data_IF_875505423536
#
_entry.id   IF_875505423536
#
_cell.length_a   1.000
_cell.length_b   1.000
_cell.length_c   1.000
_cell.angle_alpha   90.00
_cell.angle_beta   90.00
_cell.angle_gamma   90.00
#
_symmetry.space_group_name_H-M   'P 1'
#
loop_
_entity.id
_entity.type
_entity.pdbx_description
1 polymer ?
#
# COMPACT_ATOMS: atom_id res chain seq x y z
N UNK A 1 3.84 -12.15 -4.69
CA UNK A 1 5.01 -11.38 -4.93
C UNK A 1 5.43 -10.60 -6.22
N UNK A 2 5.52 -9.07 -6.09
CA UNK A 2 6.46 -8.56 -7.43
C UNK A 2 7.96 -9.06 -7.08
N UNK A 3 8.54 -8.14 -8.04
CA UNK A 3 10.26 -8.22 -7.88
C UNK A 3 10.67 -6.96 -7.89
N UNK A 4 11.13 -6.73 -6.35
CA UNK A 4 11.61 -5.59 -6.01
C UNK A 4 13.42 -5.19 -6.52
N UNK A 5 13.81 -4.52 -7.36
CA UNK A 5 14.97 -4.09 -8.17
C UNK A 5 16.13 -4.07 -6.91
N UNK A 6 15.64 -3.36 -5.67
CA UNK A 6 16.60 -2.96 -4.58
C UNK A 6 16.88 -4.47 -4.05
N UNK A 7 16.56 -5.25 -4.15
CA UNK A 7 17.03 -6.71 -3.78
C UNK A 7 17.52 -7.67 -4.96
N UNK A 8 16.96 -7.64 -6.13
CA UNK A 8 16.97 -8.40 -7.12
C UNK A 8 16.11 -10.13 -7.23
N UNK A 9 15.20 -9.19 -6.45
CA UNK A 9 14.37 -10.28 -6.47
C UNK A 9 12.92 -9.94 -5.59
N UNK A 10 12.31 -11.09 -4.64
CA UNK A 10 10.95 -10.76 -4.30
C UNK A 10 11.12 -11.38 -2.48
N UNK A 11 12.63 -11.92 -2.64
CA UNK A 11 12.99 -12.36 -1.06
C UNK A 11 14.29 -12.14 -0.72
N UNK A 12 14.66 -11.52 0.36
CA UNK A 12 15.66 -11.32 1.08
C UNK A 12 15.62 -11.83 2.89
N UNK A 13 16.80 -12.45 2.74
CA UNK A 13 17.69 -13.05 3.86
C UNK A 13 18.22 -11.67 4.79
N UNK A 14 17.13 -11.35 6.05
CA UNK A 14 18.39 -10.80 7.01
C UNK A 14 18.47 -11.26 8.18
N UNK A 15 19.07 -10.37 9.19
CA UNK A 15 19.40 -11.51 10.14
C UNK A 15 18.79 -10.21 11.81
N UNK A 16 17.70 -9.58 11.57
CA UNK A 16 16.98 -9.18 12.42
C UNK A 16 15.53 -10.22 12.76
N UNK A 17 15.07 -10.14 13.80
CA UNK A 17 14.14 -11.24 14.14
C UNK A 17 12.79 -10.89 13.43
N UNK A 18 12.52 -9.88 12.93
CA UNK A 18 11.89 -9.32 12.37
C UNK A 18 11.73 -10.01 11.13
N UNK A 19 10.75 -10.48 10.58
CA UNK A 19 10.01 -11.67 8.80
C UNK A 19 8.83 -10.56 8.75
N UNK A 20 9.02 -10.25 7.56
CA UNK A 20 7.65 -9.51 6.72
C UNK A 20 7.78 -10.15 5.41
N UNK A 21 6.27 -10.34 5.17
CA UNK A 21 5.88 -11.01 4.28
C UNK A 21 4.76 -10.71 3.89
N UNK A 22 4.44 -10.85 2.30
CA UNK A 22 2.39 -10.73 2.02
C UNK A 22 1.72 -11.80 2.32
N UNK A 23 0.52 -11.14 2.71
CA UNK A 23 -0.26 -11.81 3.31
C UNK A 23 -1.38 -12.02 2.41
N UNK A 24 -1.54 -13.27 1.31
CA UNK A 24 -2.52 -13.57 0.14
C UNK A 24 -4.01 -13.79 1.10
N UNK A 25 -4.58 -13.08 0.88
CA UNK A 25 -6.06 -13.38 0.49
C UNK A 25 -7.25 -14.37 0.36
N UNK A 26 -6.75 -14.66 -1.36
CA UNK A 26 -7.17 -15.35 -1.55
C UNK A 26 -6.88 -16.95 -1.05
N UNK A 27 -8.08 -17.75 -1.35
CA UNK A 27 -8.63 -19.13 -0.86
C UNK A 27 -8.03 -18.65 0.58
N UNK A 28 -7.84 -17.67 1.65
CA UNK A 28 -8.18 -17.60 2.58
C UNK A 28 -6.79 -18.01 3.47
N UNK A 29 -5.45 -18.36 2.39
CA UNK A 29 -3.93 -18.58 2.38
C UNK A 29 -3.85 -17.60 4.07
N UNK A 30 -3.77 -16.45 3.59
CA UNK A 30 -3.41 -15.76 5.22
C UNK A 30 -3.72 -16.03 6.64
N UNK A 31 -5.01 -16.38 6.94
CA UNK A 31 -5.19 -17.07 7.90
C UNK A 31 -4.46 -18.09 8.49
N UNK A 32 -3.16 -18.73 7.78
CA UNK A 32 -2.53 -19.82 8.40
C UNK A 32 -1.21 -19.42 9.01
N UNK A 33 -0.92 -17.50 8.84
CA UNK A 33 0.05 -17.12 9.30
C UNK A 33 -0.33 -17.02 11.24
N UNK A 34 0.66 -16.41 11.92
CA UNK A 34 0.63 -16.35 13.23
C UNK A 34 1.38 -14.55 13.55
N UNK A 35 0.43 -13.69 12.78
CA UNK A 35 0.98 -12.16 12.95
C UNK A 35 1.31 -11.61 14.24
N UNK A 36 2.17 -10.91 14.28
CA UNK A 36 2.56 -10.05 15.15
C UNK A 36 1.55 -8.68 14.86
N UNK A 37 1.89 -7.92 13.39
CA UNK A 37 1.98 -6.72 13.14
C UNK A 37 1.39 -7.33 11.93
N UNK A 38 -0.19 -7.07 11.91
CA UNK A 38 -1.05 -6.88 10.33
C UNK A 38 -1.33 -5.58 10.08
N UNK A 39 -1.22 -5.47 8.51
CA UNK A 39 -1.27 -4.44 7.91
C UNK A 39 -2.85 -4.57 6.99
N UNK A 40 -3.83 -3.69 7.03
CA UNK A 40 -4.42 -3.80 6.21
C UNK A 40 -4.43 -2.66 4.95
N UNK A 41 -4.33 -2.78 3.43
CA UNK A 41 -4.14 -1.40 2.75
C UNK A 41 -5.65 -1.25 2.17
N UNK A 42 -6.35 -2.28 1.95
CA UNK A 42 -7.62 -1.97 1.26
C UNK A 42 -8.17 -3.24 1.36
N UNK A 43 -9.61 -2.97 1.12
CA UNK A 43 -10.59 -4.73 0.87
C UNK A 43 -11.20 -4.02 -0.60
N UNK A 44 -11.67 -4.67 -1.54
CA UNK A 44 -12.32 -4.34 -2.88
C UNK A 44 -12.90 -6.17 -3.29
N UNK A 45 -13.74 -6.05 -3.98
CA UNK A 45 -14.60 -7.15 -4.26
C UNK A 45 -13.44 -8.01 -5.15
N UNK A 46 -12.81 -8.59 -5.08
CA UNK A 46 -11.83 -9.08 -6.19
C UNK A 46 -11.79 -10.91 -5.56
N UNK A 47 -11.67 -11.84 -6.38
CA UNK A 47 -11.32 -12.91 -6.45
C UNK A 47 -12.96 -13.63 -5.55
N UNK A 48 -13.98 -13.41 -6.73
CA UNK A 48 -15.31 -13.62 -6.72
C UNK A 48 -15.31 -15.63 -6.96
N UNK A 49 -14.40 -15.75 -7.79
CA UNK A 49 -14.75 -17.15 -7.85
C UNK A 49 -14.10 -18.15 -6.26
N UNK A 50 -13.66 -17.02 -5.61
CA UNK A 50 -13.36 -18.26 -4.53
C UNK A 50 -14.53 -17.37 -3.24
N UNK A 51 -14.68 -15.84 -2.81
CA UNK A 51 -15.79 -15.51 -2.20
C UNK A 51 -16.98 -15.22 -2.78
N UNK A 52 -17.56 -15.37 -1.96
CA UNK A 52 -19.12 -14.89 -2.34
C UNK A 52 -19.10 -13.31 -3.09
N UNK A 53 -18.87 -12.54 -2.01
CA UNK A 53 -19.39 -11.07 -1.96
C UNK A 53 -18.61 -10.40 -1.18
N UNK A 54 -18.55 -8.75 -0.98
CA UNK A 54 -17.29 -8.36 -0.33
C UNK A 54 -18.00 -8.47 1.42
N UNK A 55 -18.85 -8.82 1.60
CA UNK A 55 -19.11 -8.95 3.16
C UNK A 55 -18.60 -10.16 3.71
N UNK A 56 -18.38 -11.20 2.28
CA UNK A 56 -17.44 -12.65 2.74
C UNK A 56 -15.73 -12.08 2.59
N UNK A 57 -15.92 -11.43 1.85
CA UNK A 57 -13.85 -11.09 2.14
C UNK A 57 -13.77 -9.90 3.48
N UNK A 58 -14.44 -9.08 3.86
CA UNK A 58 -14.83 -8.60 4.98
C UNK A 58 -14.33 -9.63 6.55
N UNK A 59 -15.64 -10.70 6.60
CA UNK A 59 -15.56 -11.69 7.15
C UNK A 59 -14.44 -12.03 7.42
N UNK A 60 -13.74 -12.35 6.43
CA UNK A 60 -12.12 -13.40 5.80
C UNK A 60 -11.07 -12.14 6.86
N UNK A 61 -11.24 -10.98 6.47
CA UNK A 61 -10.36 -9.93 6.91
C UNK A 61 -10.31 -9.98 8.25
N UNK A 62 -11.56 -9.89 9.00
CA UNK A 62 -11.74 -9.88 10.45
C UNK A 62 -11.30 -11.04 10.79
N UNK A 63 -11.31 -12.22 10.15
CA UNK A 63 -10.92 -13.52 10.70
C UNK A 63 -9.41 -12.94 11.02
N UNK A 64 -8.79 -12.76 9.93
CA UNK A 64 -7.08 -12.32 9.53
C UNK A 64 -6.63 -11.48 10.90
N UNK A 65 -7.79 -10.88 11.11
CA UNK A 65 -7.55 -9.51 12.23
C UNK A 65 -7.79 -9.79 13.86
N UNK A 66 -8.51 -11.12 13.48
CA UNK A 66 -8.41 -12.20 15.15
C UNK A 66 -7.18 -12.60 15.45
N UNK A 67 -6.25 -13.43 14.78
CA UNK A 67 -4.95 -14.17 14.76
C UNK A 67 -4.06 -13.14 15.34
N UNK A 68 -4.38 -11.89 15.42
CA UNK A 68 -3.03 -10.94 16.38
C UNK A 68 -3.57 -11.11 17.60
N UNK A 69 -2.35 -11.60 18.61
CA UNK A 69 -2.92 -11.21 20.42
C UNK A 69 -2.36 -10.51 20.56
N UNK A 70 -2.95 -10.43 22.05
CA UNK A 70 -3.37 -8.80 22.72
C UNK A 70 -2.58 -8.04 22.64
N UNK A 71 -1.21 -7.98 22.61
CA UNK A 71 -0.26 -7.22 22.46
C UNK A 71 0.44 -7.06 21.14
N UNK A 72 -0.69 -7.78 20.01
CA UNK A 72 -0.42 -7.54 18.79
C UNK A 72 -1.05 -6.22 18.20
N UNK A 73 -0.60 -5.65 16.98
CA UNK A 73 -1.50 -4.85 16.46
C UNK A 73 -2.05 -5.00 14.88
N UNK A 74 -2.71 -4.11 14.23
CA UNK A 74 -3.35 -4.04 13.05
C UNK A 74 -3.33 -2.89 13.10
N UNK A 75 -2.56 -2.55 11.99
CA UNK A 75 -2.43 -1.54 10.92
C UNK A 75 -3.67 -1.30 9.91
N UNK A 76 -4.50 -0.64 9.96
CA UNK A 76 -5.65 -0.66 8.45
C UNK A 76 -6.01 0.38 8.16
N UNK A 77 -6.19 0.97 6.69
CA UNK A 77 -6.91 2.45 6.09
C UNK A 77 -8.12 2.71 6.35
N UNK A 78 -8.04 3.60 7.03
CA UNK A 78 -9.61 4.18 7.61
C UNK A 78 -10.72 4.70 6.35
N UNK A 79 -9.74 4.81 5.08
CA UNK A 79 -10.80 4.96 3.98
C UNK A 79 -11.45 4.14 3.06
N UNK A 80 -10.58 2.61 4.02
CA UNK A 80 -11.65 1.27 3.44
C UNK A 80 -13.00 1.25 3.86
N UNK A 81 -14.54 1.51 3.24
CA UNK A 81 -15.20 1.53 3.31
C UNK A 81 -15.90 0.57 4.28
N UNK A 82 -15.82 0.89 5.59
CA UNK A 82 -16.98 -0.13 6.59
C UNK A 82 -15.64 -1.11 7.83
N UNK A 83 -14.36 -0.61 7.52
CA UNK A 83 -13.56 -0.81 8.11
C UNK A 83 -13.48 -1.14 9.56
N UNK A 84 -14.79 -0.69 10.56
CA UNK A 84 -14.81 -0.71 11.79
C UNK A 84 -15.46 -2.06 11.94
N UNK A 85 -15.86 -2.39 10.88
CA UNK A 85 -16.53 -4.11 10.71
C UNK A 85 -15.77 -4.97 11.44
N UNK A 86 -14.37 -4.84 11.11
CA UNK A 86 -13.13 -5.54 11.18
C UNK A 86 -12.77 -5.14 12.31
N UNK A 87 -12.67 -3.84 12.77
CA UNK A 87 -11.83 -3.31 14.02
C UNK A 87 -12.26 -3.82 15.30
N UNK A 88 -13.65 -3.70 15.15
CA UNK A 88 -14.67 -3.70 15.97
C UNK A 88 -14.22 -4.59 17.07
N UNK A 89 -14.04 -4.30 18.80
CA UNK A 89 -14.09 -5.39 19.56
C UNK A 89 -12.67 -6.30 19.66
N UNK A 90 -11.88 -6.10 18.69
CA UNK A 90 -10.33 -6.48 18.58
C UNK A 90 -9.60 -6.13 19.99
N UNK A 91 -9.26 -7.51 20.42
CA UNK A 91 -8.43 -7.75 21.81
C UNK A 91 -6.60 -6.87 21.34
N UNK A 92 -6.33 -6.80 20.41
CA UNK A 92 -5.11 -6.29 19.93
C UNK A 92 -5.08 -4.53 19.97
N UNK A 93 -4.01 -4.05 20.33
CA UNK A 93 -4.22 -2.50 19.65
C UNK A 93 -4.40 -2.38 18.32
N UNK A 94 -4.97 -1.01 17.63
CA UNK A 94 -5.50 -0.69 16.56
C UNK A 94 -4.64 0.52 15.97
N UNK A 95 -4.34 0.91 15.03
CA UNK A 95 -3.38 2.05 14.24
C UNK A 95 -4.38 1.87 12.92
N UNK A 96 -5.05 3.14 13.18
CA UNK A 96 -4.91 3.83 11.68
C UNK A 96 -4.54 4.57 10.43
N UNK A 97 -4.69 4.78 9.08
CA UNK A 97 -4.42 5.93 8.45
C UNK A 97 -5.47 6.12 7.49
N UNK A 98 -5.05 7.25 6.70
CA UNK A 98 -6.07 7.46 6.00
C UNK A 98 -5.48 8.89 5.62
N UNK A 99 -5.98 9.30 3.40
CA UNK A 99 -5.96 10.04 3.43
C UNK A 99 -7.04 11.58 3.04
N UNK A 100 -8.37 10.69 3.51
CA UNK A 100 -9.79 11.16 3.13
C UNK A 100 -10.62 11.34 4.72
N UNK A 101 -10.06 10.34 5.74
CA UNK A 101 -11.08 10.42 6.60
C UNK A 101 -10.19 10.33 8.14
N UNK A 102 -10.68 10.65 9.17
CA UNK A 102 -9.98 11.35 10.06
C UNK A 102 -9.11 10.00 10.86
N UNK A 103 -7.80 9.84 11.22
CA UNK A 103 -7.41 8.52 11.01
C UNK A 103 -5.84 9.00 12.16
N UNK A 104 -5.00 7.76 12.82
CA UNK A 104 -3.61 8.35 13.23
C UNK A 104 -2.97 8.93 12.35
N UNK A 105 -2.45 8.43 11.62
CA UNK A 105 -2.02 8.84 10.80
C UNK A 105 -2.25 9.29 9.37
N UNK A 106 -2.30 10.26 9.07
CA UNK A 106 -2.46 11.25 8.15
C UNK A 106 -1.62 12.23 7.07
N UNK A 107 -1.71 12.47 5.37
CA UNK A 107 -0.74 13.30 5.02
C UNK A 107 -1.12 14.51 4.61
N UNK A 108 -0.62 15.43 4.55
CA UNK A 108 -0.69 16.91 4.37
C UNK A 108 0.00 17.52 3.72
N UNK A 109 -0.20 18.45 2.78
CA UNK A 109 1.28 19.38 2.11
C UNK A 109 1.49 18.55 0.78
N UNK A 110 0.88 18.05 0.29
CA UNK A 110 1.07 17.00 -0.42
C UNK A 110 1.29 17.32 -2.09
N UNK A 111 2.55 17.39 -2.16
CA UNK A 111 3.32 18.21 -3.48
C UNK A 111 3.83 17.09 -4.73
N UNK A 112 3.68 17.71 -5.83
CA UNK A 112 4.32 16.57 -6.87
C UNK A 112 5.06 16.86 -7.88
N UNK A 113 6.74 16.59 -7.81
CA UNK A 113 7.50 16.88 -9.08
C UNK A 113 6.63 16.54 -10.52
N UNK A 114 7.87 16.95 -11.58
CA UNK A 114 7.29 16.84 -13.22
C UNK A 114 7.07 15.09 -13.51
N UNK A 115 7.52 14.54 -12.69
CA UNK A 115 7.42 12.89 -13.05
C UNK A 115 6.13 12.56 -12.09
N UNK A 116 4.99 13.46 -10.63
CA UNK A 116 4.34 12.39 -10.32
C UNK A 116 4.90 12.02 -9.03
N UNK A 117 6.08 12.11 -8.71
CA UNK A 117 6.44 11.86 -7.33
C UNK A 117 6.08 12.47 -6.41
N UNK A 118 5.07 12.15 -4.96
CA UNK A 118 5.16 13.20 -4.04
C UNK A 118 6.68 13.02 -2.93
N UNK A 119 6.18 14.32 -2.37
CA UNK A 119 6.49 15.14 -1.28
C UNK A 119 5.18 15.67 -0.59
N UNK A 120 5.43 14.95 0.81
CA UNK A 120 4.44 15.50 1.97
C UNK A 120 4.62 15.67 3.49
N UNK A 121 4.15 15.60 3.55
CA UNK A 121 3.97 15.83 5.14
C UNK A 121 3.29 14.57 5.89
N UNK A 122 3.98 14.01 6.92
CA UNK A 122 3.16 13.09 8.26
C UNK A 122 2.63 13.55 8.86
N UNK A 123 1.43 13.37 9.54
CA UNK A 123 1.19 13.69 11.07
C UNK A 123 0.27 12.14 11.63
N UNK A 124 1.14 12.27 12.68
CA UNK A 124 0.38 11.35 14.06
C UNK A 124 -0.46 12.19 14.90
N UNK A 125 -1.67 12.16 14.69
CA UNK A 125 -3.28 12.60 15.77
C UNK A 125 -2.46 13.92 15.18
N UNK A 126 -2.66 14.17 14.37
CA UNK A 126 -2.81 15.66 14.06
C UNK A 126 -1.56 17.08 14.20
N UNK A 127 -0.18 15.86 14.13
CA UNK A 127 0.72 16.47 14.85
C UNK A 127 1.42 16.05 13.92
N UNK A 128 2.28 16.82 13.07
CA UNK A 128 3.57 16.44 12.06
C UNK A 128 4.61 16.20 13.05
N UNK A 129 4.84 14.75 12.45
CA UNK A 129 5.89 14.19 12.69
C UNK A 129 6.97 14.03 11.68
N UNK A 130 7.08 14.27 10.43
CA UNK A 130 7.90 14.30 9.58
C UNK A 130 7.90 14.46 8.09
N UNK A 131 8.43 14.85 6.97
CA UNK A 131 7.86 15.00 5.48
C UNK A 131 9.03 13.91 4.57
N UNK A 132 8.28 13.09 3.73
CA UNK A 132 8.90 12.25 3.04
C UNK A 132 8.62 12.53 1.74
N UNK A 133 9.13 12.04 0.83
CA UNK A 133 9.56 11.71 -0.55
C UNK A 133 9.44 10.58 -1.59
N UNK A 134 8.41 10.08 -2.18
CA UNK A 134 9.04 9.15 -2.99
C UNK A 134 9.25 9.32 -4.10
N UNK A 135 9.80 7.65 -4.25
CA UNK A 135 10.13 7.77 -6.58
C UNK A 135 9.19 6.94 -7.21
N UNK A 136 8.21 7.31 -6.67
CA UNK A 136 6.99 6.25 -7.29
C UNK A 136 5.46 6.83 -7.82
N UNK A 137 5.36 7.36 -8.44
CA UNK A 137 3.85 8.19 -8.81
C UNK A 137 2.84 7.83 -8.13
N UNK A 138 1.61 8.16 -7.77
CA UNK A 138 -0.03 7.95 -7.61
C UNK A 138 -0.20 8.31 -6.01
N UNK A 139 -1.10 9.10 -5.64
CA UNK A 139 -1.63 9.01 -4.74
C UNK A 139 -2.00 8.02 -3.49
N UNK A 140 -2.10 6.50 -4.15
CA UNK A 140 -1.91 5.57 -3.61
C UNK A 140 -1.22 5.21 -3.06
N UNK A 141 0.40 5.93 -3.71
CA UNK A 141 1.52 5.45 -2.99
C UNK A 141 1.72 6.08 -1.95
N UNK A 142 1.20 7.41 -1.87
CA UNK A 142 1.13 8.00 -0.16
C UNK A 142 0.42 7.72 0.73
N UNK A 143 -0.85 7.01 0.40
CA UNK A 143 -1.68 5.76 1.32
C UNK A 143 -0.84 4.76 1.53
N UNK A 144 0.05 4.27 0.96
CA UNK A 144 0.64 2.97 1.22
C UNK A 144 1.65 3.10 2.02
N UNK A 145 2.32 4.57 1.81
CA UNK A 145 3.61 4.79 2.72
C UNK A 145 3.34 5.77 3.87
N UNK A 146 1.93 5.53 4.25
CA UNK A 146 1.59 5.91 5.85
C UNK A 146 1.51 4.69 6.06
N UNK A 147 1.08 3.68 5.55
CA UNK A 147 1.13 2.43 6.46
C UNK A 147 2.46 1.69 6.23
N UNK A 148 3.34 2.15 5.70
CA UNK A 148 4.94 1.45 6.02
C UNK A 148 5.27 2.30 7.31
N UNK A 149 5.52 3.85 7.33
CA UNK A 149 5.83 4.59 7.79
C UNK A 149 5.22 3.98 9.89
N UNK A 150 3.87 3.83 9.50
CA UNK A 150 3.18 3.10 10.97
C UNK A 150 3.68 2.01 11.15
N UNK A 151 4.27 1.08 10.66
CA UNK A 151 4.81 0.14 10.47
C UNK A 151 6.64 -0.03 11.21
N UNK A 152 7.12 1.18 10.74
CA UNK A 152 8.51 1.63 10.79
C UNK A 152 8.79 2.53 12.32
N UNK A 153 8.00 2.84 12.49
CA UNK A 153 7.66 3.46 14.00
C UNK A 153 6.80 2.80 15.16
N UNK A 154 6.43 1.78 15.03
CA UNK A 154 6.14 0.43 15.92
C UNK A 154 6.91 -0.38 15.87
N UNK A 155 7.95 -0.17 15.01
CA UNK A 155 9.03 -1.24 15.47
C UNK A 155 10.17 -0.35 15.65
N UNK A 156 10.61 0.59 15.94
CA UNK A 156 10.99 1.64 16.72
C UNK A 156 12.25 2.24 15.61
N UNK A 157 12.25 2.11 14.50
CA UNK A 157 12.91 2.81 13.23
C UNK A 157 13.12 3.87 13.38
N UNK A 158 14.54 4.44 13.17
CA UNK A 158 14.95 5.88 13.34
C UNK A 158 14.66 6.31 12.23
N UNK A 159 13.86 7.71 12.31
CA UNK A 159 13.19 8.21 11.06
C UNK A 159 13.67 8.38 9.49
N UNK A 160 14.79 8.77 10.09
CA UNK A 160 15.96 8.70 9.01
C UNK A 160 16.14 7.42 7.95
N UNK A 161 16.41 6.32 8.68
CA UNK A 161 15.90 5.51 8.06
C UNK A 161 14.89 5.12 7.54
N UNK A 162 13.27 5.24 7.82
CA UNK A 162 12.66 5.58 7.08
C UNK A 162 12.02 6.27 6.39
N UNK A 163 13.02 7.70 6.17
CA UNK A 163 12.64 8.04 4.78
C UNK A 163 13.42 7.72 4.32
N UNK A 164 15.20 7.42 3.91
CA UNK A 164 15.65 6.69 3.20
C UNK A 164 14.99 5.51 2.74
N UNK A 165 14.79 4.64 3.56
CA UNK A 165 13.82 2.96 3.13
C UNK A 165 13.20 3.82 1.85
N UNK A 166 11.73 4.74 2.26
CA UNK A 166 11.19 5.16 1.25
C UNK A 166 11.14 5.99 0.32
N UNK A 167 12.36 6.76 0.47
CA UNK A 167 13.06 7.50 -0.59
C UNK A 167 13.90 6.53 -1.65
N UNK A 168 14.40 5.45 -1.30
CA UNK A 168 14.92 4.42 -2.26
C UNK A 168 14.26 3.43 -2.83
N UNK A 169 12.90 3.58 -2.53
CA UNK A 169 11.90 3.03 -3.37
C UNK A 169 11.47 3.28 -4.67
N UNK A 170 11.85 2.52 -5.79
CA UNK A 170 11.42 2.87 -7.06
C UNK A 170 10.67 1.66 -7.92
N UNK A 171 9.80 1.88 -7.13
CA UNK A 171 8.73 0.51 -7.62
C UNK A 171 8.84 -0.94 -7.42
N UNK A 172 8.19 -1.52 -8.07
CA UNK A 172 8.35 -3.17 -8.67
C UNK A 172 7.90 -3.40 -9.72
N UNK A 173 8.70 -4.46 -10.59
CA UNK A 173 7.88 -4.45 -12.13
C UNK A 173 6.91 -4.60 -12.33
N UNK A 174 6.16 -4.51 -13.18
CA UNK A 174 5.18 -3.98 -13.59
C UNK A 174 3.77 -3.39 -12.52
N UNK A 175 4.27 -2.42 -12.01
CA UNK A 175 3.81 -1.65 -11.16
C UNK A 175 4.23 0.25 -11.54
N UNK A 176 3.11 0.71 -12.76
CA UNK A 176 3.34 1.70 -13.54
C UNK A 176 5.20 2.02 -13.53
N UNK A 177 5.56 0.95 -13.99
CA UNK A 177 7.32 0.83 -14.46
C UNK A 177 7.41 1.49 -16.08
N UNK A 178 8.53 2.36 -15.52
CA UNK A 178 9.14 2.69 -16.89
C UNK A 178 9.83 2.27 -17.23
N UNK A 179 9.70 1.41 -18.90
CA UNK A 179 10.11 0.47 -19.78
C UNK A 179 10.90 1.55 -20.92
N UNK A 180 10.74 2.75 -21.15
CA UNK A 180 11.58 3.39 -21.96
C UNK A 180 10.96 5.00 -22.80
N UNK A 181 11.84 5.42 -23.58
CA UNK A 181 10.92 6.13 -24.49
C UNK A 181 11.26 6.07 -26.04
N UNK A 182 10.74 6.32 -26.72
CA UNK A 182 10.42 5.67 -28.41
C UNK A 182 10.05 7.29 -28.74
N UNK A 183 10.65 8.06 -29.57
CA UNK A 183 10.04 8.85 -30.62
C UNK A 183 9.49 10.10 -30.11
N UNK A 184 9.67 10.01 -28.39
CA UNK A 184 9.18 11.20 -27.87
C UNK A 184 7.83 10.37 -27.04
N UNK A 185 7.50 9.51 -27.70
CA UNK A 185 6.54 8.35 -26.43
C UNK A 185 7.06 7.76 -25.56
N UNK A 186 6.47 7.91 -24.15
CA UNK A 186 6.79 6.91 -23.21
C UNK A 186 6.20 5.96 -22.89
N UNK A 187 7.14 5.06 -22.40
CA UNK A 187 6.01 3.14 -22.18
C UNK A 187 6.52 3.19 -20.87
N UNK A 188 5.29 3.01 -20.42
CA UNK A 188 4.73 2.50 -19.15
C UNK A 188 4.52 1.39 -18.88
N UNK A 189 4.52 0.49 -18.46
CA UNK A 189 3.56 -0.89 -17.94
C UNK A 189 3.46 -1.45 -16.83
N UNK A 190 2.07 -1.42 -16.69
CA UNK A 190 1.53 -1.75 -15.62
C UNK A 190 0.77 -2.98 -15.19
N UNK A 191 0.00 -3.89 -14.44
CA UNK A 191 -0.06 -4.68 -13.86
C UNK A 191 -1.99 -4.88 -13.61
N UNK A 192 -2.24 -3.37 -13.63
CA UNK A 192 -3.37 -3.18 -13.57
C UNK A 192 -4.67 -4.03 -14.45
N UNK A 193 -5.57 -4.94 -13.11
CA UNK A 193 -6.29 -5.93 -14.30
C UNK A 193 -7.53 -5.33 -13.45
N UNK A 194 -8.00 -5.15 -12.09
CA UNK A 194 -9.23 -4.56 -11.61
C UNK A 194 -9.27 -3.15 -11.77
N UNK A 195 -10.74 -2.84 -12.05
CA UNK A 195 -10.96 -1.54 -12.14
C UNK A 195 -11.03 -0.48 -11.23
N UNK A 196 -10.45 -0.72 -9.77
CA UNK A 196 -9.93 0.18 -9.32
C UNK A 196 -8.48 0.59 -9.32
N UNK A 197 -7.55 -0.21 -9.95
CA UNK A 197 -6.21 -0.41 -9.90
C UNK A 197 -6.05 0.33 -10.76
N UNK A 198 -6.92 -0.01 -12.37
CA UNK A 198 -6.76 0.39 -13.65
C UNK A 198 -7.08 2.29 -13.51
N UNK A 199 -7.60 2.66 -12.50
CA UNK A 199 -8.36 3.94 -12.53
C UNK A 199 -7.35 4.53 -11.83
N UNK A 200 -6.52 3.79 -10.87
CA UNK A 200 -5.13 4.39 -9.95
C UNK A 200 -4.23 4.73 -10.98
N UNK A 201 -3.73 3.83 -11.68
CA UNK A 201 -2.61 4.07 -13.08
C UNK A 201 -3.09 4.71 -13.55
N UNK A 202 -4.28 4.91 -14.25
CA UNK A 202 -4.37 5.90 -15.39
C UNK A 202 -4.48 7.90 -14.70
N UNK A 203 -5.03 7.73 -12.98
CA UNK A 203 -5.08 8.62 -12.70
C UNK A 203 -3.28 8.98 -12.20
N UNK A 204 -2.42 8.57 -11.99
CA UNK A 204 -0.86 8.58 -11.75
C UNK A 204 -0.41 8.87 -13.34
N UNK A 205 -1.28 8.26 -14.48
CA UNK A 205 -0.73 8.39 -15.61
C UNK A 205 -0.92 10.21 -16.35
N UNK A 206 -2.16 10.66 -15.56
CA UNK A 206 -2.29 11.94 -16.24
C UNK A 206 -1.41 12.99 -15.09
N UNK A 207 -0.85 12.78 -14.15
CA UNK A 207 0.38 13.57 -13.56
C UNK A 207 1.68 13.64 -13.91
N UNK A 208 1.49 12.46 -14.54
CA UNK A 208 2.89 12.30 -15.58
C UNK A 208 3.00 13.24 -16.92
N UNK A 209 4.35 13.81 -17.28
CA UNK A 209 4.50 14.69 -18.15
C UNK A 209 3.58 14.04 -19.26
N UNK A 210 2.64 14.59 -20.05
CA UNK A 210 2.56 14.11 -21.56
C UNK A 210 1.23 14.97 -22.55
N UNK A 211 1.31 14.80 -23.68
CA UNK A 211 0.59 15.55 -24.27
C UNK A 211 -0.92 14.46 -24.43
N UNK A 212 -0.75 13.46 -24.70
CA UNK A 212 -2.03 12.43 -24.81
C UNK A 212 -1.77 11.15 -24.09
N UNK A 213 -2.54 10.58 -23.64
CA UNK A 213 -1.92 9.47 -22.81
C UNK A 213 -2.93 8.23 -23.66
N UNK A 214 -2.34 7.21 -24.07
CA UNK A 214 -2.78 5.69 -24.79
C UNK A 214 -2.86 4.68 -23.47
N UNK A 215 -4.06 4.21 -23.50
CA UNK A 215 -4.20 3.02 -22.90
C UNK A 215 -4.23 1.70 -23.75
N UNK A 216 -2.94 0.90 -23.84
CA UNK A 216 -3.56 -0.64 -24.06
C UNK A 216 -3.98 -1.33 -23.31
N UNK A 217 -5.04 -1.85 -23.01
CA UNK A 217 -5.32 -2.95 -22.35
C UNK A 217 -5.70 -4.34 -22.82
N UNK A 218 -4.94 -5.46 -22.01
CA UNK A 218 -5.71 -6.92 -22.56
C UNK A 218 -6.14 -7.02 -21.34
N UNK A 219 -7.59 -7.46 -21.39
CA UNK A 219 -8.32 -7.83 -20.07
C UNK A 219 -7.57 -8.98 -19.39
N UNK A 220 -7.66 -9.64 -18.28
CA UNK A 220 -7.75 -11.02 -17.83
C UNK A 220 -9.54 -11.58 -17.54
N UNK A 221 -9.08 -12.79 -17.36
CA UNK A 221 -10.43 -13.95 -17.77
C UNK A 221 -11.11 -13.31 -16.74
#
# INVERSE_FOLDING_TARGET
GGILPAIHGNIRVGNSETFVTEACEYTNSFLSFFPKISVILNMDADHLDFFKDIDDIRHSFRKFAELLPADGTLIINADTPEYETITRDLPCHVLTYGLEHDADYTAADITWDKYGHPSFSVLFQGKKIGSYYLRVPGIHNVSNALAAIAVGRLLDLPDDVIVKGLGSFTGTDRRFQYKGEIGGVTIIDDYAHHPTEIEATLHAAKNYPHQKVWCVFQPHT
#
